data_IF_487691612528
#
_entry.id   IF_487691612528
#
_cell.length_a   1.000
_cell.length_b   1.000
_cell.length_c   1.000
_cell.angle_alpha   90.00
_cell.angle_beta   90.00
_cell.angle_gamma   90.00
#
_symmetry.space_group_name_H-M   'P 1'
#
loop_
_entity.id
_entity.type
_entity.pdbx_description
1 polymer ?
#
# COMPACT_ATOMS: atom_id res chain seq x y z
N UNK A 1 13.81 7.73 5.93
CA UNK A 1 12.38 7.98 6.53
C UNK A 1 11.50 6.84 6.68
N UNK A 2 11.09 6.97 5.20
CA UNK A 2 10.40 5.75 4.64
C UNK A 2 10.24 4.64 5.21
N UNK A 3 11.54 3.72 5.31
CA UNK A 3 11.95 2.42 6.14
C UNK A 3 11.03 2.23 7.32
N UNK A 4 11.22 3.41 8.33
CA UNK A 4 10.42 3.07 9.50
C UNK A 4 9.18 3.12 9.46
N UNK A 5 8.93 3.99 8.82
CA UNK A 5 7.13 3.72 8.42
C UNK A 5 6.62 2.51 7.88
N UNK A 6 7.35 2.08 6.96
CA UNK A 6 6.80 0.62 6.07
C UNK A 6 6.63 -0.94 6.83
N UNK A 7 8.45 -0.41 7.53
CA UNK A 7 8.81 -1.51 8.08
C UNK A 7 8.53 -1.58 9.93
N UNK A 8 8.03 -0.72 10.29
CA UNK A 8 8.01 -0.90 11.84
C UNK A 8 6.77 -0.21 12.22
N UNK A 9 5.98 0.98 11.37
CA UNK A 9 4.63 1.38 11.80
C UNK A 9 3.18 0.87 10.90
N UNK A 10 3.44 0.84 9.84
CA UNK A 10 2.56 -0.02 8.86
C UNK A 10 1.83 -1.49 9.23
N UNK A 11 2.99 -2.16 9.73
CA UNK A 11 2.37 -3.46 9.77
C UNK A 11 1.55 -3.65 11.27
N UNK A 12 1.85 -2.35 12.25
CA UNK A 12 1.45 -2.64 13.69
C UNK A 12 -0.02 -1.75 13.71
N UNK A 13 -0.09 -0.80 12.34
CA UNK A 13 -1.54 -0.20 12.32
C UNK A 13 -2.82 -0.83 11.43
N UNK A 14 -1.93 -1.60 10.53
CA UNK A 14 -2.43 -2.38 9.47
C UNK A 14 -3.94 -2.69 9.01
N UNK A 15 -4.12 -3.45 10.21
CA UNK A 15 -5.56 -4.49 10.74
C UNK A 15 -6.55 -3.31 10.90
N UNK A 16 -6.35 -1.85 11.46
CA UNK A 16 -6.81 -0.80 11.80
C UNK A 16 -7.15 -0.36 10.06
N UNK A 17 -6.28 -0.05 9.19
CA UNK A 17 -6.72 0.77 8.38
C UNK A 17 -7.65 0.03 7.26
N UNK A 18 -8.67 0.98 7.38
CA UNK A 18 -10.14 0.89 6.55
C UNK A 18 -9.39 1.64 4.62
N UNK A 19 -8.88 2.76 4.19
CA UNK A 19 -8.46 3.18 3.20
C UNK A 19 -7.36 3.55 3.06
N UNK A 20 -6.14 2.91 1.98
CA UNK A 20 -5.60 3.40 1.53
C UNK A 20 -5.64 4.38 -0.04
N UNK A 21 -4.70 5.71 0.19
CA UNK A 21 -4.22 6.32 -1.16
C UNK A 21 -2.80 6.43 -1.37
N UNK A 22 -2.68 5.80 -2.37
CA UNK A 22 -1.34 5.38 -2.39
C UNK A 22 -0.45 5.85 -4.22
N UNK A 23 0.30 6.46 -3.83
CA UNK A 23 1.25 7.07 -5.42
C UNK A 23 1.87 5.82 -5.82
N UNK A 24 1.98 5.82 -6.96
CA UNK A 24 2.88 5.28 -8.00
C UNK A 24 3.96 4.43 -7.59
N UNK A 25 4.89 4.92 -6.99
CA UNK A 25 6.66 4.96 -6.79
C UNK A 25 6.43 4.54 -4.81
N UNK A 26 5.94 4.25 -4.29
CA UNK A 26 5.72 4.09 -3.34
C UNK A 26 4.45 2.70 -2.73
N UNK A 27 3.25 2.67 -3.99
CA UNK A 27 2.42 1.64 -4.31
C UNK A 27 2.77 0.35 -3.57
N UNK A 28 3.83 -0.10 -5.03
CA UNK A 28 4.08 -1.56 -4.63
C UNK A 28 4.95 -1.92 -3.11
N UNK A 29 5.42 -1.04 -2.73
CA UNK A 29 6.42 -1.49 -1.78
C UNK A 29 5.31 -1.26 -0.24
N UNK A 30 4.12 -0.44 -0.31
CA UNK A 30 3.48 -0.46 0.97
C UNK A 30 2.70 -1.62 0.87
N UNK A 31 2.19 -1.97 -0.26
CA UNK A 31 0.98 -3.10 -0.39
C UNK A 31 1.70 -3.81 0.14
N UNK A 32 2.89 -4.46 0.11
CA UNK A 32 4.00 -5.93 -0.08
C UNK A 32 4.09 -5.87 1.25
N UNK A 33 4.40 -4.71 2.43
CA UNK A 33 4.92 -4.99 3.82
C UNK A 33 3.87 -4.87 4.88
N UNK A 34 2.48 -5.18 4.37
CA UNK A 34 1.36 -5.70 5.38
C UNK A 34 0.25 -6.03 4.95
N UNK A 35 -0.37 -7.27 5.54
CA UNK A 35 -1.63 -7.23 4.98
C UNK A 35 -2.57 -6.64 5.68
N UNK A 36 -3.39 -5.81 4.94
CA UNK A 36 -4.49 -5.13 5.05
C UNK A 36 -6.29 -5.73 5.45
N UNK A 37 -6.41 -7.04 6.50
CA UNK A 37 -7.35 -7.90 6.30
C UNK A 37 -8.90 -6.65 6.50
N UNK A 38 -8.87 -5.16 6.90
CA UNK A 38 -9.91 -4.54 7.31
C UNK A 38 -10.14 -3.34 5.78
N UNK A 39 -9.27 -3.44 5.01
CA UNK A 39 -9.41 -2.46 4.23
C UNK A 39 -10.52 -2.45 3.11
N UNK A 40 -11.64 -1.57 3.18
CA UNK A 40 -12.47 -1.08 2.55
C UNK A 40 -12.03 -0.59 0.99
N UNK A 41 -11.57 0.06 0.87
CA UNK A 41 -11.01 0.97 -0.30
C UNK A 41 -9.42 1.21 -0.66
N UNK A 42 -9.19 1.26 -1.93
CA UNK A 42 -7.90 1.43 -2.40
C UNK A 42 -7.98 2.15 -3.26
N UNK A 43 -7.41 3.39 -3.31
CA UNK A 43 -7.66 4.25 -4.45
C UNK A 43 -5.46 4.48 -4.53
N UNK A 44 -5.41 4.35 -6.18
CA UNK A 44 -3.85 4.55 -6.82
C UNK A 44 -4.17 5.75 -7.70
N UNK A 45 -2.92 6.31 -7.32
CA UNK A 45 -2.97 7.48 -8.45
C UNK A 45 -1.53 7.74 -9.09
N UNK A 46 -1.36 7.98 -10.18
CA UNK A 46 -0.02 8.56 -10.90
C UNK A 46 0.55 7.27 -11.46
N UNK A 47 -0.23 6.17 -11.32
CA UNK A 47 0.10 4.73 -11.30
C UNK A 47 1.01 4.37 -12.85
N UNK A 48 2.51 4.18 -12.96
CA UNK A 48 2.55 3.62 -14.14
C UNK A 48 1.74 1.98 -14.71
N UNK A 49 1.82 1.91 -15.68
CA UNK A 49 1.04 0.93 -16.39
C UNK A 49 1.43 -0.63 -15.94
N UNK A 50 2.08 -0.70 -15.95
CA UNK A 50 3.34 -1.77 -16.14
C UNK A 50 3.32 -2.62 -14.04
N UNK A 51 3.06 -1.24 -13.27
CA UNK A 51 3.00 -1.76 -11.64
C UNK A 51 1.52 -1.61 -11.83
N UNK A 52 0.31 -1.27 -12.94
CA UNK A 52 -1.22 -1.61 -12.14
C UNK A 52 -1.42 -3.42 -12.67
N UNK A 53 -0.79 -3.52 -14.21
CA UNK A 53 -0.73 -4.44 -14.22
C UNK A 53 -0.16 -5.86 -13.48
N UNK A 54 0.78 -5.43 -12.59
CA UNK A 54 1.43 -6.04 -11.57
C UNK A 54 0.23 -6.49 -10.32
N UNK A 55 -0.70 -4.75 -9.86
CA UNK A 55 -1.60 -5.43 -8.95
C UNK A 55 -2.35 -6.29 -9.03
N UNK A 56 -3.40 -5.94 -10.73
CA UNK A 56 -4.16 -6.27 -10.89
C UNK A 56 -4.41 -8.04 -11.53
N UNK A 57 -3.07 -8.52 -11.72
CA UNK A 57 -2.88 -10.03 -11.69
C UNK A 57 -2.19 -10.84 -10.04
#
# INVERSE_FOLDING_TARGET
MLNRFCLQILPAISIKIKWLYLESSSAENILRVADYPSLYGLGLYNIKEKTARRLCN
#
